data_IF_506873563626
#
_entry.id   IF_506873563626
#
_cell.length_a   1.000
_cell.length_b   1.000
_cell.length_c   1.000
_cell.angle_alpha   90.00
_cell.angle_beta   90.00
_cell.angle_gamma   90.00
#
_symmetry.space_group_name_H-M   'P 1'
#
loop_
_entity.id
_entity.type
_entity.pdbx_description
1 polymer ?
#
# COMPACT_ATOMS: atom_id res chain seq x y z
N UNK A 1 2.61 -37.74 -0.66
CA UNK A 1 2.38 -36.79 -1.96
C UNK A 1 2.02 -35.77 -1.96
N UNK A 2 1.52 -35.15 -0.94
CA UNK A 2 0.67 -33.96 -0.62
C UNK A 2 1.49 -32.70 -0.80
N UNK A 3 2.74 -32.62 -0.43
CA UNK A 3 3.55 -31.41 -0.49
C UNK A 3 4.15 -30.83 -1.45
N UNK A 4 4.19 -31.37 -2.27
CA UNK A 4 5.20 -31.14 -3.58
C UNK A 4 3.90 -30.06 -4.38
N UNK A 5 2.92 -30.84 -4.43
CA UNK A 5 1.83 -29.98 -5.33
C UNK A 5 1.40 -28.80 -4.55
N UNK A 6 1.20 -28.83 -3.42
CA UNK A 6 0.94 -28.12 -2.22
C UNK A 6 1.88 -26.52 -2.41
N UNK A 7 3.39 -27.08 -2.28
CA UNK A 7 4.32 -25.96 -2.57
C UNK A 7 4.21 -25.19 -3.74
N UNK A 8 4.14 -25.85 -4.85
CA UNK A 8 3.77 -25.17 -6.40
C UNK A 8 2.59 -24.56 -6.27
N UNK A 9 1.31 -24.90 -5.68
CA UNK A 9 0.05 -23.96 -5.60
C UNK A 9 0.65 -22.92 -4.77
N UNK A 10 0.96 -23.27 -3.77
CA UNK A 10 1.48 -22.00 -2.68
C UNK A 10 2.51 -20.81 -3.48
N UNK A 11 3.18 -21.28 -4.31
CA UNK A 11 4.32 -20.79 -5.17
C UNK A 11 3.69 -19.86 -6.19
N UNK A 12 2.50 -20.66 -6.90
CA UNK A 12 1.96 -19.44 -8.02
C UNK A 12 1.29 -18.71 -7.72
N UNK A 13 0.72 -19.09 -6.27
CA UNK A 13 -0.68 -18.01 -5.64
C UNK A 13 0.31 -16.73 -5.08
N UNK A 14 1.18 -17.25 -4.32
CA UNK A 14 2.23 -15.90 -4.02
C UNK A 14 2.66 -15.22 -5.30
N UNK A 15 3.34 -15.67 -6.13
CA UNK A 15 3.81 -15.06 -7.31
C UNK A 15 2.66 -14.50 -8.25
N UNK A 16 1.59 -14.89 -8.49
CA UNK A 16 0.54 -14.32 -9.10
C UNK A 16 -0.03 -13.08 -8.16
N UNK A 17 0.32 -13.12 -6.61
CA UNK A 17 -0.36 -12.10 -5.55
C UNK A 17 1.11 -10.59 -6.09
N UNK A 18 2.40 -11.24 -6.26
CA UNK A 18 3.26 -9.96 -6.40
C UNK A 18 3.39 -9.40 -7.70
N UNK A 19 2.79 -10.32 -8.87
CA UNK A 19 2.48 -10.04 -10.51
C UNK A 19 1.47 -8.93 -10.74
N UNK A 20 0.56 -9.28 -9.71
CA UNK A 20 -0.72 -8.68 -9.44
C UNK A 20 -0.40 -7.15 -9.06
N UNK A 21 0.34 -6.89 -7.68
CA UNK A 21 1.05 -5.54 -6.94
C UNK A 21 1.85 -5.01 -8.31
N UNK A 22 3.06 -5.55 -8.94
CA UNK A 22 3.72 -4.93 -9.98
C UNK A 22 2.94 -4.47 -10.95
N UNK A 23 1.69 -5.65 -11.35
CA UNK A 23 0.94 -5.21 -12.46
C UNK A 23 0.20 -3.49 -12.70
N UNK A 24 0.07 -2.96 -10.95
CA UNK A 24 -0.63 -2.15 -10.69
C UNK A 24 0.23 -0.46 -11.10
N UNK A 25 1.20 -1.02 -9.89
CA UNK A 25 2.80 0.05 -10.34
C UNK A 25 2.90 0.30 -12.22
N UNK A 26 3.00 -0.80 -12.86
CA UNK A 26 3.26 -0.53 -14.18
C UNK A 26 2.26 0.08 -15.14
N UNK A 27 0.92 -0.10 -14.62
CA UNK A 27 -0.39 0.86 -15.45
C UNK A 27 0.21 2.00 -14.93
N UNK A 28 0.27 2.93 -13.89
CA UNK A 28 0.68 4.01 -13.42
C UNK A 28 1.62 4.80 -14.30
N UNK A 29 2.68 3.81 -14.07
CA UNK A 29 3.84 3.85 -14.92
C UNK A 29 3.84 4.16 -16.75
N UNK A 30 3.19 3.16 -17.00
CA UNK A 30 2.44 3.10 -18.46
C UNK A 30 2.12 4.15 -18.77
N UNK A 31 1.06 4.68 -18.00
CA UNK A 31 0.15 5.78 -18.75
C UNK A 31 0.04 6.37 -18.55
N UNK A 32 0.80 7.11 -17.26
CA UNK A 32 0.93 8.27 -16.67
C UNK A 32 2.42 8.77 -17.08
N UNK A 33 3.77 8.31 -16.89
CA UNK A 33 4.86 8.24 -17.03
C UNK A 33 5.19 8.30 -15.54
N UNK A 34 4.34 8.51 -14.47
CA UNK A 34 4.32 8.65 -12.77
C UNK A 34 5.54 7.88 -12.04
N UNK A 35 6.60 8.28 -11.60
CA UNK A 35 7.20 7.10 -10.36
C UNK A 35 6.37 7.85 -9.26
N UNK A 36 6.09 6.46 -8.77
CA UNK A 36 5.34 6.72 -7.50
C UNK A 36 6.29 5.28 -6.30
N UNK A 37 7.16 6.31 -5.67
CA UNK A 37 8.21 6.02 -4.84
C UNK A 37 6.91 5.23 -3.47
N UNK A 38 5.98 5.98 -2.89
CA UNK A 38 5.13 5.75 -1.91
C UNK A 38 4.43 4.83 -2.01
N UNK A 39 4.42 3.94 -3.09
CA UNK A 39 3.38 2.40 -3.70
C UNK A 39 4.08 1.61 -2.37
N UNK A 40 4.85 1.60 -1.47
CA UNK A 40 5.27 0.78 -0.63
C UNK A 40 4.63 1.06 0.97
N UNK A 41 4.83 2.18 1.01
CA UNK A 41 4.16 2.74 1.88
C UNK A 41 2.97 2.79 2.02
N UNK A 42 1.93 3.27 0.74
CA UNK A 42 0.61 2.75 1.40
C UNK A 42 0.39 1.58 1.50
N UNK A 43 1.43 0.12 0.72
CA UNK A 43 1.00 -1.08 1.86
C UNK A 43 0.54 -1.20 3.02
N UNK A 44 2.06 -0.50 3.74
CA UNK A 44 2.12 -0.69 5.28
C UNK A 44 0.85 0.35 5.50
N UNK A 45 0.58 1.50 5.02
CA UNK A 45 -0.80 2.37 5.59
C UNK A 45 -1.67 1.36 5.85
N UNK A 46 -1.95 0.58 4.75
CA UNK A 46 -3.61 0.13 4.59
C UNK A 46 -3.34 -1.21 5.45
N UNK A 47 -2.48 -1.79 5.53
CA UNK A 47 -2.34 -3.07 6.45
C UNK A 47 -2.11 -2.81 7.94
N UNK A 48 -1.66 -0.96 8.52
CA UNK A 48 -2.19 -0.74 9.61
C UNK A 48 -3.53 0.01 9.69
N UNK A 49 -4.34 0.15 8.95
CA UNK A 49 -5.83 0.40 9.23
C UNK A 49 -6.61 -0.93 9.00
N UNK A 50 -6.10 -1.75 8.27
CA UNK A 50 -7.05 -3.28 8.51
C UNK A 50 -6.45 -4.09 9.70
N UNK A 51 -5.55 -3.58 10.27
CA UNK A 51 -4.89 -4.06 12.10
C UNK A 51 -6.07 -2.65 13.13
N UNK A 52 -6.13 -1.20 12.80
CA UNK A 52 -6.79 -0.96 13.67
C UNK A 52 -8.62 -1.05 13.64
N UNK A 53 -8.82 -1.25 11.83
CA UNK A 53 -10.12 -2.03 12.04
C UNK A 53 -10.35 -3.49 12.83
N UNK A 54 -9.38 -4.29 12.54
CA UNK A 54 -9.69 -5.86 13.12
C UNK A 54 -9.37 -5.45 14.86
N UNK A 55 -8.42 -4.89 15.16
CA UNK A 55 -7.95 -4.95 16.96
C UNK A 55 -8.74 -3.89 17.79
N UNK A 56 -8.67 -2.61 17.41
CA UNK A 56 -9.45 -1.45 17.36
C UNK A 56 -10.63 -1.38 17.81
N UNK A 57 -11.38 -1.19 16.52
CA UNK A 57 -12.86 -1.53 16.58
C UNK A 57 -13.91 -2.70 16.16
N UNK A 58 -12.91 -3.89 16.68
CA UNK A 58 -12.84 -5.01 16.86
C UNK A 58 -14.12 -5.81 15.32
N UNK A 59 -13.63 -5.08 14.20
CA UNK A 59 -14.81 -5.42 12.89
C UNK A 59 -13.87 -6.66 12.66
N UNK A 60 -15.13 -7.62 12.37
CA UNK A 60 -15.04 -9.13 12.06
C UNK A 60 -13.87 -8.99 10.68
N UNK A 61 -12.77 -10.06 10.24
CA UNK A 61 -11.81 -9.70 9.32
C UNK A 61 -13.02 -9.79 7.91
N UNK A 62 -14.32 -10.69 7.76
CA UNK A 62 -14.61 -10.33 6.83
C UNK A 62 -15.38 -8.82 6.35
N UNK A 63 -15.90 -8.54 7.25
CA UNK A 63 -16.70 -7.16 6.91
C UNK A 63 -15.11 -5.91 7.38
N UNK A 64 -13.77 -6.09 7.24
CA UNK A 64 -12.92 -5.19 7.47
C UNK A 64 -12.09 -5.24 5.92
N UNK A 65 -12.15 -6.36 5.26
CA UNK A 65 -11.99 -6.54 3.90
C UNK A 65 -12.31 -5.20 3.03
N UNK A 66 -13.73 -5.91 2.71
CA UNK A 66 -14.44 -4.57 1.99
C UNK A 66 -14.26 -3.10 2.41
N UNK A 67 -14.54 -3.37 3.83
CA UNK A 67 -14.32 -1.37 4.00
C UNK A 67 -13.20 -1.16 3.77
N UNK A 68 -12.21 -1.70 4.08
CA UNK A 68 -10.72 -1.09 3.88
C UNK A 68 -10.64 -0.72 2.29
N UNK A 69 -11.44 -1.45 1.53
CA UNK A 69 -11.04 -1.55 0.09
C UNK A 69 -11.65 -0.47 -0.50
N UNK A 70 -12.87 -0.26 0.35
CA UNK A 70 -13.45 1.46 0.05
C UNK A 70 -12.69 2.69 0.91
N UNK A 71 -12.27 2.15 1.74
CA UNK A 71 -11.15 3.64 2.69
C UNK A 71 -9.47 3.48 1.89
N UNK A 72 -9.58 2.76 0.72
CA UNK A 72 -8.61 2.62 0.11
C UNK A 72 -8.43 3.44 -1.48
N UNK A 73 -9.64 3.18 -2.02
CA UNK A 73 -9.70 3.77 -3.11
C UNK A 73 -9.95 5.22 -2.58
N UNK A 74 -11.28 5.60 -1.88
CA UNK A 74 -10.86 6.89 -1.39
C UNK A 74 -10.05 7.84 -1.48
N UNK A 75 -9.09 6.99 -0.19
CA UNK A 75 -7.67 7.95 0.07
C UNK A 75 -6.93 7.80 -0.86
N UNK A 76 -6.94 7.01 -1.83
CA UNK A 76 -5.71 6.76 -3.08
C UNK A 76 -6.25 7.30 -4.41
N UNK A 77 -8.28 7.65 -4.32
CA UNK A 77 -8.39 8.78 -5.37
C UNK A 77 -8.30 10.08 -4.78
N UNK A 78 -8.17 10.23 -3.53
CA UNK A 78 -8.07 11.58 -3.21
C UNK A 78 -6.25 12.39 -3.48
N UNK A 79 -5.76 11.21 -3.12
CA UNK A 79 -4.20 11.60 -3.72
C UNK A 79 -3.85 11.79 -4.77
N UNK A 80 -4.36 10.49 -5.34
CA UNK A 80 -4.25 10.95 -6.78
C UNK A 80 -4.51 12.40 -7.68
N UNK A 81 -5.79 12.74 -7.02
CA UNK A 81 -7.00 14.13 -7.81
C UNK A 81 -5.81 14.86 -7.06
N UNK A 82 -5.40 15.46 -5.78
CA UNK A 82 -5.06 16.31 -5.14
C UNK A 82 -3.54 16.07 -5.73
N UNK A 83 -2.95 15.51 -5.58
CA UNK A 83 -1.24 15.45 -5.49
C UNK A 83 -0.50 14.95 -7.03
N UNK A 84 -0.82 13.83 -7.20
CA UNK A 84 -0.41 13.18 -8.19
C UNK A 84 -0.53 13.78 -9.75
N UNK A 85 -1.73 14.28 -9.47
CA UNK A 85 -2.84 14.85 -11.26
C UNK A 85 -1.95 16.46 -10.91
N UNK A 86 -1.38 17.25 -9.98
CA UNK A 86 -1.07 18.70 -9.67
C UNK A 86 0.60 18.67 -10.65
N UNK A 87 1.33 17.16 -10.39
CA UNK A 87 2.04 16.99 -10.65
C UNK A 87 2.77 16.75 -11.82
N UNK A 88 1.76 15.44 -12.61
CA UNK A 88 2.14 15.40 -13.91
C UNK A 88 2.50 16.15 -15.04
N UNK A 89 3.34 15.62 -15.80
CA UNK A 89 3.93 16.88 -16.54
C UNK A 89 5.22 15.66 -17.45
N UNK A 90 5.59 16.51 -18.44
CA UNK A 90 6.41 15.64 -19.21
C UNK A 90 7.25 15.01 -18.86
N UNK A 91 8.15 15.68 -17.81
CA UNK A 91 9.48 15.22 -16.44
C UNK A 91 8.66 14.44 -15.49
N UNK A 92 9.92 13.32 -15.30
CA UNK A 92 9.39 12.50 -14.25
C UNK A 92 9.87 12.95 -12.63
N UNK A 93 10.79 13.66 -12.71
CA UNK A 93 11.70 14.00 -11.60
C UNK A 93 10.38 14.62 -10.84
N UNK A 94 9.60 15.95 -10.80
CA UNK A 94 8.57 16.42 -10.18
C UNK A 94 7.71 15.68 -8.98
N UNK A 95 7.46 14.52 -10.10
CA UNK A 95 6.14 12.73 -9.40
C UNK A 95 7.23 12.26 -8.54
N UNK A 96 8.37 11.94 -9.04
CA UNK A 96 9.32 11.15 -8.03
C UNK A 96 9.72 12.13 -6.68
N UNK A 97 10.07 13.18 -6.59
CA UNK A 97 10.10 14.11 -5.37
C UNK A 97 9.58 14.24 -4.56
N UNK A 98 8.06 14.54 -5.22
CA UNK A 98 6.62 14.53 -4.25
C UNK A 98 6.39 13.55 -3.68
N UNK A 99 6.39 12.10 -4.56
CA UNK A 99 5.97 10.96 -4.04
C UNK A 99 6.81 10.44 -2.58
N UNK A 100 8.52 10.81 -2.96
CA UNK A 100 9.45 10.71 -2.17
C UNK A 100 8.93 11.31 -0.35
N UNK A 101 8.30 12.96 -1.05
CA UNK A 101 8.30 13.32 0.33
C UNK A 101 6.47 12.60 1.05
N UNK A 102 6.25 12.59 0.26
CA UNK A 102 4.67 11.58 0.49
C UNK A 102 5.26 10.25 1.25
N UNK A 103 6.06 9.68 0.72
CA UNK A 103 6.47 8.63 1.25
C UNK A 103 6.52 8.51 3.33
N UNK A 104 7.41 9.88 3.14
CA UNK A 104 8.39 10.20 4.41
C UNK A 104 7.02 11.08 5.64
N UNK A 105 5.83 11.42 4.93
CA UNK A 105 4.69 12.05 5.18
C UNK A 105 4.27 10.84 6.04
N UNK A 106 3.51 9.61 5.18
CA UNK A 106 2.80 8.32 5.40
C UNK A 106 3.83 7.50 6.63
N UNK A 107 5.09 7.35 6.30
CA UNK A 107 6.35 6.73 7.16
C UNK A 107 6.03 7.98 9.49
N UNK A 108 5.95 8.81 9.04
CA UNK A 108 5.53 9.54 10.07
C UNK A 108 4.28 9.64 10.99
N UNK A 109 3.41 9.48 9.72
CA UNK A 109 1.85 9.26 10.27
C UNK A 109 1.89 7.67 10.88
N UNK A 110 2.29 6.68 10.40
CA UNK A 110 2.46 5.39 10.81
C UNK A 110 3.12 5.64 12.20
N UNK A 111 4.01 6.07 12.22
CA UNK A 111 4.55 6.13 13.58
C UNK A 111 4.60 7.12 14.47
N UNK A 112 3.42 8.07 14.51
CA UNK A 112 2.76 8.63 15.36
C UNK A 112 1.81 7.87 16.24
N UNK A 113 0.90 7.43 15.25
CA UNK A 113 -0.26 6.67 15.39
C UNK A 113 0.06 4.99 16.04
N UNK A 114 1.30 4.41 15.43
CA UNK A 114 1.80 3.42 16.09
C UNK A 114 1.62 2.64 17.53
N UNK A 115 0.83 2.27 18.53
CA UNK A 115 0.97 1.21 19.41
C UNK A 115 2.05 0.98 20.24
N UNK A 116 2.32 1.10 21.27
CA UNK A 116 3.66 1.28 21.92
C UNK A 116 4.86 -0.30 22.15
N UNK A 117 4.05 -1.25 21.36
CA UNK A 117 4.23 -2.52 21.52
C UNK A 117 4.47 -2.84 19.77
N UNK A 118 4.34 -2.33 19.25
CA UNK A 118 4.44 -3.16 17.42
C UNK A 118 5.89 -3.32 16.70
N UNK A 119 6.97 -2.63 17.33
CA UNK A 119 8.30 -3.41 17.35
C UNK A 119 9.02 -2.93 18.49
N UNK A 120 9.16 -4.64 18.89
CA UNK A 120 10.47 -4.83 20.35
C UNK A 120 11.39 -3.80 20.21
N UNK A 121 11.61 -3.06 21.55
CA UNK A 121 13.04 -2.41 21.98
C UNK A 121 13.76 -3.28 22.04
N UNK A 122 14.56 -3.06 20.72
CA UNK A 122 16.24 -3.58 20.71
C UNK A 122 17.16 -2.46 21.25
N UNK A 123 17.14 -2.06 22.31
CA UNK A 123 18.92 -1.04 22.52
C UNK A 123 19.43 -1.97 22.13
#
# INVERSE_FOLDING_TARGET
MTSIVNIVLQGVLLGALYALFAMGQSLVFGVMRLTNTAHGDFIVLLVFVLFALTNWAHVPLWIAIPVLVVIAFGAGYAVQFAVLNRVSGRDPLPSLVVTFGLSIVIQNAVLTVRPQGFFPKTA
#
